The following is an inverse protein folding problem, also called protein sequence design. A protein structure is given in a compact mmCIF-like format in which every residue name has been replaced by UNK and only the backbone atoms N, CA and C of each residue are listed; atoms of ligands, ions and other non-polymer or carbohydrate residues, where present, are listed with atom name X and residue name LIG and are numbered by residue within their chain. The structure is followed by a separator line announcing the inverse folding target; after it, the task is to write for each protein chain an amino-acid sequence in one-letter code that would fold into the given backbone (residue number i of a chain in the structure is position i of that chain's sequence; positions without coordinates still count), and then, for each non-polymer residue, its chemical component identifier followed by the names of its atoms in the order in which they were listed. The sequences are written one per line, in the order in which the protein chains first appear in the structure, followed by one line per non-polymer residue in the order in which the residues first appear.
data_IF_082393207273
#
_entry.id   IF_082393207273
#
_cell.length_a   1.000
_cell.length_b   1.000
_cell.length_c   1.000
_cell.angle_alpha   90.00
_cell.angle_beta   90.00
_cell.angle_gamma   90.00
#
_symmetry.space_group_name_H-M   'P 1'
#
loop_
_entity.id
_entity.type
_entity.pdbx_description
1 polymer ?
#
# COMPACT_ATOMS: atom_id res chain seq x y z
N UNK A 1 4.52 22.35 27.20
CA UNK A 1 5.22 21.11 27.57
C UNK A 1 5.14 20.28 25.31
N UNK A 2 5.98 20.23 25.17
CA UNK A 2 6.14 19.84 23.78
C UNK A 2 6.27 18.53 23.83
N UNK A 3 5.57 17.91 23.60
CA UNK A 3 5.04 16.13 23.31
C UNK A 3 6.21 15.92 21.82
N UNK A 4 7.17 16.07 21.59
CA UNK A 4 7.84 16.53 20.31
C UNK A 4 8.53 15.06 20.95
N UNK A 5 7.98 13.70 20.25
CA UNK A 5 9.06 12.23 20.12
C UNK A 5 10.52 12.98 19.95
N UNK A 6 11.74 12.19 20.81
CA UNK A 6 12.97 12.34 20.48
C UNK A 6 12.89 12.04 18.74
N UNK A 7 14.12 12.76 18.62
CA UNK A 7 14.52 12.84 16.63
C UNK A 7 14.85 11.05 16.46
N UNK A 8 14.97 9.98 17.81
CA UNK A 8 15.20 8.70 17.48
C UNK A 8 14.11 8.27 17.03
N UNK A 9 12.68 8.49 17.99
CA UNK A 9 11.56 8.01 17.77
C UNK A 9 10.98 7.80 16.54
N UNK A 10 11.72 8.83 15.87
CA UNK A 10 10.49 9.14 14.26
C UNK A 10 11.09 8.29 13.82
N UNK A 11 11.87 7.75 13.53
CA UNK A 11 12.92 7.17 12.25
C UNK A 11 12.12 5.32 12.60
N UNK A 12 11.83 5.38 13.86
CA UNK A 12 11.45 3.64 13.97
C UNK A 12 9.86 3.77 13.18
N UNK A 13 9.19 4.78 12.74
CA UNK A 13 8.39 4.75 11.91
C UNK A 13 8.38 4.78 10.59
N UNK A 14 9.71 4.61 10.07
CA UNK A 14 10.16 4.56 8.49
C UNK A 14 10.61 3.11 8.07
N UNK A 15 10.88 2.65 9.06
CA UNK A 15 11.01 1.30 9.35
C UNK A 15 10.51 -0.12 8.27
N UNK A 16 9.06 0.48 8.61
CA UNK A 16 8.05 -0.93 7.58
C UNK A 16 8.21 -0.32 6.15
N UNK A 17 8.58 1.33 5.85
CA UNK A 17 8.83 1.44 4.54
C UNK A 17 9.92 1.08 4.00
N UNK A 18 10.99 0.75 5.05
CA UNK A 18 11.94 0.93 3.96
C UNK A 18 12.23 -0.49 3.32
N UNK A 19 12.05 -1.42 4.61
CA UNK A 19 11.64 -2.70 4.02
C UNK A 19 10.87 -3.39 2.95
N UNK A 20 9.51 -2.36 2.97
CA UNK A 20 8.91 -2.54 1.82
C UNK A 20 9.58 -2.27 0.71
N UNK A 21 10.40 -0.86 0.59
CA UNK A 21 11.08 -0.25 -0.77
C UNK A 21 12.31 -1.33 -0.95
N UNK A 22 12.84 -1.87 0.36
CA UNK A 22 13.88 -2.60 -0.28
C UNK A 22 13.25 -4.30 -0.84
N UNK A 23 11.96 -4.70 -0.54
CA UNK A 23 11.15 -5.99 -1.31
C UNK A 23 11.14 -5.48 -2.25
N UNK A 24 10.30 -4.96 -2.66
CA UNK A 24 10.22 -4.01 -4.19
C UNK A 24 11.17 -4.19 -5.21
N UNK A 25 12.58 -3.62 -4.79
CA UNK A 25 13.67 -3.75 -5.48
C UNK A 25 13.66 -5.09 -5.66
N UNK A 26 13.93 -5.57 -4.81
CA UNK A 26 14.31 -7.07 -5.06
C UNK A 26 13.08 -7.62 -5.65
N UNK A 27 11.62 -7.31 -5.44
CA UNK A 27 11.03 -8.32 -6.63
C UNK A 27 11.16 -7.53 -8.31
N UNK A 28 12.15 -6.26 -7.96
CA UNK A 28 12.37 -6.01 -9.70
C UNK A 28 13.79 -6.66 -10.42
N UNK A 29 14.14 -7.73 -9.57
CA UNK A 29 15.24 -7.94 -10.70
C UNK A 29 14.76 -8.98 -11.40
N UNK A 30 15.89 -9.83 -12.55
CA UNK A 30 15.67 -10.76 -13.31
C UNK A 30 14.91 -12.34 -12.85
N UNK A 31 14.75 -12.75 -11.75
CA UNK A 31 14.46 -13.48 -11.15
C UNK A 31 12.66 -13.42 -11.48
N UNK A 32 12.42 -12.34 -11.38
CA UNK A 32 10.58 -11.94 -11.10
C UNK A 32 10.03 -11.61 -12.55
N UNK A 33 10.97 -11.38 -13.61
CA UNK A 33 10.89 -11.29 -14.76
C UNK A 33 9.43 -11.70 -15.56
N UNK A 34 8.80 -12.04 -16.79
CA UNK A 34 7.41 -12.39 -17.26
C UNK A 34 8.04 -13.37 -17.42
N UNK A 35 9.10 -13.79 -18.38
CA UNK A 35 9.43 -14.72 -19.03
C UNK A 35 9.89 -16.15 -17.92
N UNK A 36 10.40 -15.36 -16.36
CA UNK A 36 10.72 -16.62 -15.09
C UNK A 36 9.40 -16.66 -14.49
N UNK A 37 8.68 -15.95 -14.42
CA UNK A 37 7.70 -16.09 -13.34
C UNK A 37 6.47 -16.93 -14.32
N UNK A 38 6.39 -17.26 -15.72
CA UNK A 38 5.75 -17.52 -16.47
C UNK A 38 5.89 -18.99 -16.57
N UNK A 39 7.32 -19.77 -16.35
CA UNK A 39 7.49 -20.95 -16.10
C UNK A 39 6.84 -21.79 -15.45
N UNK A 40 6.68 -21.21 -13.91
CA UNK A 40 6.10 -21.79 -12.35
C UNK A 40 4.44 -21.48 -12.95
N UNK A 41 4.06 -20.14 -12.78
CA UNK A 41 2.80 -20.09 -12.83
C UNK A 41 2.16 -20.13 -14.23
N UNK A 42 2.44 -20.17 -15.38
CA UNK A 42 1.58 -20.58 -16.24
C UNK A 42 1.28 -22.33 -16.30
N UNK A 43 2.31 -23.23 -15.69
CA UNK A 43 1.63 -24.44 -15.66
C UNK A 43 0.10 -24.78 -14.94
N UNK A 44 0.84 -24.07 -12.97
CA UNK A 44 -0.29 -24.11 -12.17
C UNK A 44 -1.46 -23.66 -12.45
N UNK A 45 -1.30 -22.46 -13.35
CA UNK A 45 -2.80 -22.23 -14.06
C UNK A 45 -3.21 -22.80 -14.97
N UNK A 46 -2.73 -23.56 -15.77
CA UNK A 46 -3.22 -24.58 -16.80
C UNK A 46 -3.39 -25.69 -16.44
N UNK A 47 -2.98 -26.39 -14.96
CA UNK A 47 -3.45 -27.38 -13.83
C UNK A 47 -4.65 -27.20 -13.55
N UNK A 48 -5.02 -25.63 -13.23
CA UNK A 48 -6.17 -25.25 -12.67
C UNK A 48 -7.55 -24.53 -13.12
N UNK A 49 -7.22 -24.55 -14.59
CA UNK A 49 -8.19 -24.04 -15.63
C UNK A 49 -7.59 -24.47 -17.13
N UNK A 50 -7.82 -26.41 -17.34
CA UNK A 50 -6.94 -26.79 -18.83
C UNK A 50 -7.86 -26.94 -19.70
N UNK A 51 -9.32 -26.14 -19.77
CA UNK A 51 -9.98 -25.86 -20.77
C UNK A 51 -9.54 -23.92 -21.04
N UNK A 52 -8.43 -23.30 -20.44
CA UNK A 52 -8.25 -21.79 -20.52
C UNK A 52 -7.53 -22.01 -22.12
N UNK A 53 -7.48 -20.85 -22.97
CA UNK A 53 -6.19 -21.52 -23.86
C UNK A 53 -5.22 -20.55 -23.69
N UNK A 54 -4.08 -20.81 -24.37
CA UNK A 54 -2.60 -20.20 -24.22
C UNK A 54 -2.80 -18.93 -23.73
N UNK A 55 -3.41 -18.04 -24.91
CA UNK A 55 -3.48 -16.32 -24.84
C UNK A 55 -4.60 -16.22 -23.27
N UNK A 56 -5.27 -16.92 -23.07
CA UNK A 56 -6.08 -16.23 -21.89
C UNK A 56 -5.47 -16.82 -20.83
N UNK A 57 -4.14 -17.97 -20.33
CA UNK A 57 -3.30 -17.85 -19.15
C UNK A 57 -2.25 -16.82 -19.39
N UNK A 58 -1.71 -16.29 -20.70
CA UNK A 58 -1.14 -15.32 -20.46
C UNK A 58 -1.49 -13.81 -20.48
N UNK A 59 -2.72 -13.66 -19.85
CA UNK A 59 -3.39 -12.64 -20.14
C UNK A 59 -3.71 -12.83 -18.52
N UNK A 60 -3.91 -13.79 -17.88
CA UNK A 60 -4.28 -13.97 -16.43
C UNK A 60 -2.38 -13.62 -15.77
N UNK A 61 -2.03 -14.49 -16.72
CA UNK A 61 -0.74 -14.14 -15.73
C UNK A 61 -0.32 -12.56 -16.01
N UNK A 62 -0.48 -11.83 -16.68
CA UNK A 62 -0.23 -10.56 -17.08
C UNK A 62 -1.12 -9.76 -16.27
N UNK A 63 -2.41 -10.14 -15.71
CA UNK A 63 -3.37 -9.67 -14.87
C UNK A 63 -2.74 -9.80 -13.13
N UNK A 64 -2.41 -11.09 -13.08
CA UNK A 64 -1.47 -11.40 -11.38
C UNK A 64 0.12 -10.27 -11.50
N UNK A 65 0.48 -10.03 -12.25
CA UNK A 65 1.74 -9.26 -12.45
C UNK A 65 0.92 -7.68 -12.36
N UNK A 66 -0.01 -7.65 -12.83
CA UNK A 66 -0.55 -6.39 -12.75
C UNK A 66 -0.48 -6.04 -10.93
N UNK A 67 -1.87 -6.87 -10.77
CA UNK A 67 -2.22 -6.77 -9.24
C UNK A 67 -1.12 -6.63 -8.36
N UNK A 68 -0.12 -7.46 -8.88
CA UNK A 68 0.83 -7.69 -7.55
C UNK A 68 1.82 -6.41 -7.70
N UNK A 69 2.32 -5.70 -8.39
CA UNK A 69 2.32 -4.16 -8.63
C UNK A 69 1.96 -3.18 -7.61
N UNK A 70 0.56 -2.99 -8.37
CA UNK A 70 -0.64 -2.08 -7.46
C UNK A 70 -0.61 -2.82 -5.49
N UNK A 71 -0.71 -3.93 -5.64
CA UNK A 71 -0.48 -4.65 -4.32
C UNK A 71 1.51 -3.74 -3.96
N UNK A 72 2.06 -4.32 -4.31
CA UNK A 72 3.25 -3.37 -3.38
C UNK A 72 3.49 -2.09 -3.04
N UNK A 73 3.17 -1.22 -4.19
CA UNK A 73 3.09 -0.11 -3.99
C UNK A 73 1.88 0.61 -3.26
N UNK A 74 0.47 -0.10 -3.19
CA UNK A 74 -0.30 0.16 -2.05
C UNK A 74 -0.06 -0.32 -0.57
N UNK A 75 0.74 -1.49 -0.24
CA UNK A 75 1.66 -1.67 0.76
C UNK A 75 2.40 -0.51 1.38
N UNK A 76 3.35 -0.03 0.47
CA UNK A 76 4.63 0.83 0.28
C UNK A 76 4.30 2.11 0.85
N UNK A 77 2.85 2.48 -0.24
CA UNK A 77 1.97 4.17 0.37
C UNK A 77 1.50 3.86 1.63
N UNK A 78 0.47 2.44 2.23
CA UNK A 78 0.30 2.79 3.73
C UNK A 78 1.58 2.73 4.52
N UNK A 79 2.68 2.38 3.91
CA UNK A 79 4.23 2.20 5.34
C UNK A 79 4.47 3.61 4.94
N UNK A 80 4.76 4.52 4.22
CA UNK A 80 5.13 5.55 3.73
C UNK A 80 4.22 6.81 4.48
N UNK A 81 3.02 6.65 4.63
CA UNK A 81 2.60 7.41 5.33
C UNK A 81 2.23 7.34 6.66
N UNK A 82 2.59 5.97 7.10
CA UNK A 82 2.91 5.74 8.54
C UNK A 82 4.28 6.14 9.05
N UNK A 83 5.42 6.47 7.90
CA UNK A 83 6.41 7.10 8.54
C UNK A 83 6.07 8.57 8.40
N UNK A 84 5.11 9.22 7.38
CA UNK A 84 5.39 11.00 7.25
C UNK A 84 4.05 10.95 8.42
N UNK A 85 3.20 10.28 9.05
CA UNK A 85 2.58 10.53 9.95
C UNK A 85 3.24 10.41 11.29
N UNK A 86 4.07 9.99 11.65
CA UNK A 86 5.38 9.62 12.54
C UNK A 86 4.45 9.56 14.30
N UNK A 87 3.43 9.11 14.08
CA UNK A 87 2.67 8.54 15.66
C UNK A 87 1.40 9.29 15.41
N UNK A 88 1.30 10.92 14.75
CA UNK A 88 0.40 11.96 15.10
C UNK A 88 -0.91 11.22 14.90
N UNK A 89 -1.56 11.52 15.35
CA UNK A 89 -2.89 11.27 15.51
C UNK A 89 -3.92 12.12 14.20
N UNK A 90 -5.15 11.37 13.78
CA UNK A 90 -5.71 11.96 12.74
C UNK A 90 -5.41 11.45 11.37
N UNK A 91 -5.78 12.55 10.26
CA UNK A 91 -5.62 12.46 8.93
C UNK A 91 -5.04 14.10 8.55
N UNK A 92 -4.57 14.28 7.81
CA UNK A 92 -3.49 15.53 6.81
C UNK A 92 -3.71 15.62 5.28
N UNK A 93 -4.49 16.14 4.70
CA UNK A 93 -4.17 15.97 3.32
C UNK A 93 -2.34 15.80 2.86
N UNK A 94 -1.54 16.94 3.87
CA UNK A 94 -0.38 17.32 3.56
C UNK A 94 0.12 16.03 3.87
N UNK A 95 -0.19 14.97 4.50
CA UNK A 95 0.66 13.95 4.68
C UNK A 95 0.78 12.87 3.75
N UNK A 96 -0.62 12.88 3.18
CA UNK A 96 -1.32 12.11 1.96
C UNK A 96 -0.70 12.09 0.78
N UNK A 97 -0.66 13.66 0.31
CA UNK A 97 0.38 14.46 -0.55
C UNK A 97 1.56 14.03 -0.52
N UNK A 98 2.42 14.58 0.55
CA UNK A 98 3.47 14.07 0.57
C UNK A 98 3.93 12.22 0.44
N UNK A 99 3.15 11.28 0.97
CA UNK A 99 3.23 9.71 0.38
C UNK A 99 3.24 9.44 -0.83
N UNK A 100 2.44 10.37 -1.61
CA UNK A 100 1.93 10.09 -3.02
C UNK A 100 3.06 10.52 -3.32
N UNK A 101 3.65 11.82 -3.10
CA UNK A 101 5.39 12.44 -4.35
C UNK A 101 6.35 11.33 -3.77
N UNK A 102 6.12 10.77 -2.96
CA UNK A 102 7.64 9.64 -2.29
C UNK A 102 7.38 8.37 -3.41
N UNK A 103 5.83 7.97 -3.18
CA UNK A 103 5.53 7.29 -3.98
C UNK A 103 5.64 7.07 -5.64
N UNK A 104 5.34 7.84 -6.18
CA UNK A 104 5.78 8.39 -7.50
C UNK A 104 7.37 8.22 -7.75
N UNK A 105 7.91 9.16 -7.27
CA UNK A 105 9.31 9.29 -7.18
C UNK A 105 10.15 7.78 -7.35
N UNK A 106 9.62 6.82 -5.76
CA UNK A 106 10.42 5.26 -6.03
C UNK A 106 10.09 4.77 -6.74
N UNK A 107 8.36 4.84 -7.65
CA UNK A 107 7.56 3.97 -8.68
C UNK A 107 8.87 4.22 -10.04
N UNK A 108 8.93 5.52 -10.49
CA UNK A 108 10.10 6.07 -11.50
C UNK A 108 11.31 5.53 -11.34
N UNK A 109 12.09 5.68 -9.96
CA UNK A 109 13.64 4.98 -9.33
C UNK A 109 13.06 3.54 -9.39
N UNK A 110 12.14 2.87 -9.59
CA UNK A 110 12.34 1.38 -9.56
C UNK A 110 12.30 1.18 -11.76
N UNK A 111 11.24 1.68 -11.91
CA UNK A 111 11.52 1.68 -13.31
C UNK A 111 12.65 1.68 -13.88
N UNK A 112 13.52 3.04 -13.85
CA UNK A 112 15.25 3.30 -13.59
C UNK A 112 15.45 2.05 -13.53
N UNK A 113 15.88 1.33 -12.08
CA UNK A 113 16.64 0.56 -11.65
C UNK A 113 16.35 -0.85 -12.58
N UNK A 114 14.82 -1.00 -12.65
CA UNK A 114 14.23 -1.96 -13.94
C UNK A 114 14.83 -2.17 -15.60
N UNK A 115 15.45 -0.76 -15.80
CA UNK A 115 15.79 -0.32 -17.86
C UNK A 115 17.41 -1.02 -17.41
N UNK A 116 18.00 -1.27 -16.48
CA UNK A 116 19.19 -2.21 -16.60
C UNK A 116 19.19 -3.52 -15.69
N UNK A 117 18.02 -3.81 -15.64
CA UNK A 117 18.19 -5.59 -15.76
C UNK A 117 17.68 -5.99 -16.77
N UNK A 118 18.78 -7.38 -17.00
CA UNK A 118 18.55 -8.06 -18.43
C UNK A 118 17.26 -8.77 -18.22
N UNK A 119 16.46 -8.99 -19.53
CA UNK A 119 15.13 -9.93 -19.51
C UNK A 119 13.36 -8.61 -18.80
N UNK A 120 13.77 -7.43 -18.37
CA UNK A 120 13.21 -6.21 -17.75
C UNK A 120 13.05 -5.52 -19.15
N UNK A 121 11.57 -5.41 -19.18
CA UNK A 121 11.12 -4.19 -20.32
C UNK A 121 10.60 -2.69 -19.34
N UNK A 122 12.02 -1.76 -19.05
CA UNK A 122 10.96 -0.69 -18.52
C UNK A 122 9.84 -0.04 -19.21
N UNK A 123 8.62 0.38 -18.83
CA UNK A 123 7.99 1.03 -19.76
C UNK A 123 6.96 2.28 -18.23
N UNK A 124 7.31 3.40 -19.02
CA UNK A 124 6.16 4.77 -18.09
C UNK A 124 5.30 4.03 -17.74
N UNK A 125 4.82 2.97 -18.29
CA UNK A 125 2.77 2.53 -17.86
C UNK A 125 3.17 1.49 -16.44
N UNK A 126 3.92 1.05 -16.11
CA UNK A 126 4.31 0.18 -14.86
C UNK A 126 4.25 1.13 -13.42
N UNK A 127 5.89 2.36 -13.79
CA UNK A 127 5.53 3.46 -13.00
C UNK A 127 4.25 4.03 -12.53
N UNK A 128 3.23 3.84 -13.70
CA UNK A 128 2.10 4.51 -13.62
C UNK A 128 1.07 3.66 -12.79
N UNK A 129 1.32 2.70 -12.74
CA UNK A 129 0.64 1.26 -12.56
C UNK A 129 0.48 1.43 -10.83
N UNK A 130 2.13 1.54 -10.36
CA UNK A 130 2.27 1.45 -9.41
C UNK A 130 1.27 3.01 -8.17
N UNK A 131 1.93 4.06 -9.29
CA UNK A 131 1.30 5.15 -8.56
C UNK A 131 -0.54 5.03 -8.38
N UNK A 132 -1.06 4.30 -9.51
CA UNK A 132 -2.37 3.87 -9.15
C UNK A 132 -2.36 3.35 -8.20
N UNK A 133 -1.43 2.36 -7.85
CA UNK A 133 -1.93 1.50 -6.36
C UNK A 133 -1.62 2.11 -5.03
N UNK A 134 -0.72 3.18 -5.32
CA UNK A 134 -0.11 4.29 -4.11
C UNK A 134 -1.81 5.05 -3.77
N UNK A 135 -2.13 5.46 -4.79
CA UNK A 135 -3.53 6.33 -4.80
C UNK A 135 -4.41 5.54 -4.34
N UNK A 136 -4.51 4.49 -4.60
CA UNK A 136 -6.06 3.41 -4.47
C UNK A 136 -5.54 3.36 -2.62
N UNK A 137 -4.71 3.17 -2.26
CA UNK A 137 -3.98 3.03 -0.47
C UNK A 137 -4.42 3.90 0.22
N UNK A 138 -3.81 5.02 -0.45
CA UNK A 138 -4.52 6.14 0.48
C UNK A 138 -5.74 7.10 0.29
N UNK A 139 -6.63 6.53 -0.76
CA UNK A 139 -7.95 6.76 -0.71
C UNK A 139 -8.65 5.68 0.58
N UNK A 140 -8.04 4.58 0.79
CA UNK A 140 -8.75 3.63 1.64
C UNK A 140 -8.19 3.82 3.64
N UNK A 141 -6.97 4.68 3.12
CA UNK A 141 -6.51 5.47 4.54
C UNK A 141 -7.12 6.36 4.64
N UNK A 142 -7.38 7.43 4.03
CA UNK A 142 -8.52 8.44 4.06
C UNK A 142 -9.83 7.81 4.34
N UNK A 143 -10.29 6.75 3.78
CA UNK A 143 -11.82 5.98 3.96
C UNK A 143 -11.67 5.53 5.59
N UNK A 144 -10.66 5.09 5.69
CA UNK A 144 -10.50 4.62 7.29
C UNK A 144 -10.47 5.81 8.34
N UNK A 145 -9.78 6.65 7.95
CA UNK A 145 -9.48 7.65 8.72
C UNK A 145 -10.82 8.76 9.18
N UNK A 146 -11.70 9.04 8.26
CA UNK A 146 -12.81 9.66 8.13
C UNK A 146 -13.55 9.15 8.83
N UNK A 147 -14.05 7.68 8.60
CA UNK A 147 -15.22 7.18 8.70
C UNK A 147 -15.20 6.42 10.44
N UNK A 148 -15.69 7.70 11.12
CA UNK A 148 -16.54 7.62 12.14
C UNK A 148 -17.51 6.55 12.40
N UNK A 149 -16.77 5.23 12.85
CA UNK A 149 -18.20 4.27 13.25
C UNK A 149 -18.97 4.57 14.16
N UNK A 150 -20.31 4.52 13.70
CA UNK A 150 -21.71 4.78 14.13
C UNK A 150 -21.61 4.28 15.58
N UNK A 151 -21.12 3.05 15.95
CA UNK A 151 -21.57 2.55 17.68
C UNK A 151 -20.14 3.13 18.71
N UNK A 152 -19.51 4.37 17.95
CA UNK A 152 -18.64 4.34 18.90
C UNK A 152 -19.50 5.92 19.48
N UNK A 153 -20.42 6.62 18.94
CA UNK A 153 -20.99 7.72 18.89
C UNK A 153 -22.29 6.92 20.04
N UNK A 154 -22.73 5.99 19.47
CA UNK A 154 -23.47 5.19 20.28
C UNK A 154 -23.27 4.67 21.91
N UNK A 155 -22.23 3.99 22.12
CA UNK A 155 -21.31 4.16 23.33
C UNK A 155 -21.34 5.71 23.73
N UNK A 156 -20.83 6.36 23.60
CA UNK A 156 -20.91 7.95 23.72
C UNK A 156 -21.94 8.36 24.59
N UNK A 157 -23.17 8.20 23.76
CA UNK A 157 -24.53 8.57 24.21
C UNK A 157 -25.12 8.01 24.92
N UNK A 158 -24.95 6.68 25.78
CA UNK A 158 -25.59 5.48 26.07
C UNK A 158 -24.89 5.76 27.61
N UNK A 159 -23.49 5.45 27.49
CA UNK A 159 -22.59 6.52 28.79
C UNK A 159 -23.00 7.73 29.24
N UNK A 160 -23.46 8.60 28.34
CA UNK A 160 -23.99 9.81 28.78
C UNK A 160 -25.41 9.69 29.76
N UNK A 161 -26.17 8.96 28.84
CA UNK A 161 -27.72 8.62 29.52
C UNK A 161 -27.87 8.11 31.04
N UNK A 162 -26.64 7.12 30.79
CA UNK A 162 -27.02 6.51 32.26
C UNK A 162 -25.90 7.34 33.63
N UNK A 163 -25.19 8.76 33.17
CA UNK A 163 -24.91 9.30 34.28
C UNK A 163 -26.21 10.41 34.41
N UNK A 164 -26.57 10.56 33.50
CA UNK A 164 -27.70 11.78 33.80
C UNK A 164 -28.97 11.19 34.53
N UNK A 165 -29.15 9.88 34.58
CA UNK A 165 -30.23 9.49 34.93
C UNK A 165 -29.63 8.97 36.74
N UNK A 166 -28.91 8.58 36.67
CA UNK A 166 -28.01 8.34 38.24
C UNK A 166 -28.08 10.24 39.32
N UNK A 167 -27.78 10.70 38.50
CA UNK A 167 -27.71 12.14 38.97
C UNK A 167 -29.38 12.37 39.56
N UNK A 168 -30.27 12.30 38.63
CA UNK A 168 -31.35 12.87 38.88
C UNK A 168 -31.99 11.79 40.12
N UNK A 169 -31.57 10.76 40.31
CA UNK A 169 -32.39 9.84 41.28
C UNK A 169 -31.50 10.24 42.68
N UNK A 170 -30.41 10.95 42.81
CA UNK A 170 -30.20 11.06 43.97
C UNK A 170 -30.57 12.47 44.57
#
# INVERSE_FOLDING_TARGET
MSDRPDGTAQWSYWFPAIFVAILISVFSIQYFAAERTGRVILPVLHWLFPWATRGMLHLMHFGIRKTAHVTEFGIFSITVFRGVRAGRSGWKFNWAFTTLVIAVLYAALDEWHQSFVVLRHATPRDAAIDAIGALLAQCFVWGYATRRWPFTALFLRNAGSAKKQEEMTR
#
